data_IF_299669622695
#
_entry.id   IF_299669622695
#
_cell.length_a   1.000
_cell.length_b   1.000
_cell.length_c   1.000
_cell.angle_alpha   90.00
_cell.angle_beta   90.00
_cell.angle_gamma   90.00
#
_symmetry.space_group_name_H-M   'P 1'
#
loop_
_entity.id
_entity.type
_entity.pdbx_description
1 polymer ?
#
# COMPACT_ATOMS: atom_id res chain seq x y z
N UNK A 1 5.06 -1.93 12.62
CA UNK A 1 4.20 -2.05 11.65
C UNK A 1 2.82 -2.31 12.29
N UNK A 2 1.88 -0.96 12.19
CA UNK A 2 0.40 -1.53 12.46
C UNK A 2 -0.10 -2.52 11.56
N UNK A 3 -0.44 -3.53 11.79
CA UNK A 3 -1.32 -4.65 10.93
C UNK A 3 -2.19 -4.03 10.27
N UNK A 4 -2.77 -4.35 8.62
CA UNK A 4 -4.24 -3.79 8.15
C UNK A 4 -5.10 -3.99 9.39
N UNK A 5 -5.86 -3.50 9.09
CA UNK A 5 -6.95 -3.46 9.59
C UNK A 5 -7.86 -5.01 9.43
N UNK A 6 -7.87 -6.28 10.23
CA UNK A 6 -8.47 -7.26 9.67
C UNK A 6 -9.82 -7.32 8.27
N UNK A 7 -10.50 -6.03 8.44
CA UNK A 7 -10.87 -6.46 7.18
C UNK A 7 -10.94 -5.49 5.67
N UNK A 8 -9.11 -5.16 5.64
CA UNK A 8 -8.99 -4.69 4.61
C UNK A 8 -8.30 -6.43 4.10
N UNK A 9 -7.79 -6.77 5.00
CA UNK A 9 -7.09 -8.11 4.61
C UNK A 9 -7.61 -9.03 3.65
N UNK A 10 -9.37 -9.18 3.67
CA UNK A 10 -9.87 -10.35 3.08
C UNK A 10 -10.61 -9.55 1.87
N UNK A 11 -10.89 -8.78 1.78
CA UNK A 11 -11.00 -7.86 0.19
C UNK A 11 -10.06 -7.97 -0.45
N UNK A 12 -8.79 -8.05 -0.22
CA UNK A 12 -7.46 -7.98 -0.41
C UNK A 12 -7.38 -9.55 -1.21
N UNK A 13 -7.65 -10.18 -0.51
CA UNK A 13 -7.54 -11.23 -0.72
C UNK A 13 -8.36 -12.15 -1.96
N UNK A 14 -9.65 -11.47 -1.76
CA UNK A 14 -10.95 -12.06 -2.85
C UNK A 14 -10.55 -10.86 -3.56
N UNK A 15 -9.77 -9.97 -4.04
CA UNK A 15 -8.78 -9.50 -5.31
C UNK A 15 -7.59 -10.08 -5.70
N UNK A 16 -7.01 -10.93 -5.06
CA UNK A 16 -6.00 -11.16 -5.01
C UNK A 16 -6.38 -13.14 -6.08
N UNK A 17 -7.39 -13.24 -5.87
CA UNK A 17 -8.19 -14.96 -6.00
C UNK A 17 -8.70 -14.54 -7.37
N UNK A 18 -9.30 -13.52 -7.49
CA UNK A 18 -9.86 -13.39 -9.15
C UNK A 18 -8.66 -12.57 -10.29
N UNK A 19 -7.26 -12.20 -9.55
CA UNK A 19 -6.50 -12.32 -10.76
C UNK A 19 -6.08 -14.09 -10.84
N UNK A 20 -5.92 -14.99 -10.01
CA UNK A 20 -5.92 -16.45 -10.20
C UNK A 20 -6.99 -16.94 -11.07
N UNK A 21 -7.77 -16.45 -10.72
CA UNK A 21 -8.74 -17.51 -11.53
C UNK A 21 -9.07 -16.08 -13.30
N UNK A 22 -8.93 -15.02 -12.89
CA UNK A 22 -8.30 -14.75 -14.71
C UNK A 22 -7.29 -15.47 -15.49
N UNK A 23 -6.50 -15.92 -14.57
CA UNK A 23 -5.46 -16.60 -14.62
C UNK A 23 -5.45 -18.00 -15.78
N UNK A 24 -6.49 -18.52 -14.62
CA UNK A 24 -6.82 -19.92 -15.06
C UNK A 24 -7.97 -20.58 -16.46
N UNK A 25 -8.86 -19.28 -16.42
CA UNK A 25 -9.70 -18.76 -17.22
C UNK A 25 -8.83 -19.26 -18.29
N UNK A 26 -7.58 -18.77 -19.07
CA UNK A 26 -6.51 -18.79 -19.88
C UNK A 26 -5.25 -19.69 -20.22
N UNK A 27 -6.04 -21.40 -19.36
CA UNK A 27 -5.71 -22.43 -19.59
C UNK A 27 -4.18 -23.02 -20.48
N UNK A 28 -4.18 -22.20 -22.01
CA UNK A 28 -3.38 -22.80 -22.92
C UNK A 28 -1.75 -21.48 -23.02
N UNK A 29 -2.43 -20.30 -22.24
CA UNK A 29 -1.36 -19.22 -22.20
C UNK A 29 -0.41 -19.51 -21.18
N UNK A 30 1.03 -19.26 -21.81
CA UNK A 30 2.12 -19.17 -20.42
C UNK A 30 1.87 -17.63 -19.45
N UNK A 31 2.65 -17.81 -19.01
CA UNK A 31 2.45 -16.84 -17.75
C UNK A 31 2.95 -15.22 -18.91
N UNK A 32 4.31 -15.84 -19.65
CA UNK A 32 4.72 -14.75 -20.56
C UNK A 32 3.51 -14.38 -21.06
N UNK A 33 2.84 -15.33 -22.12
CA UNK A 33 1.60 -14.81 -22.70
C UNK A 33 0.56 -13.77 -22.20
N UNK A 34 0.25 -14.10 -20.69
CA UNK A 34 -0.34 -13.33 -19.93
C UNK A 34 -0.34 -12.26 -19.56
N UNK A 35 1.19 -11.68 -19.52
CA UNK A 35 1.86 -10.84 -19.05
C UNK A 35 2.40 -9.63 -20.27
N UNK A 36 1.84 -10.20 -21.35
CA UNK A 36 2.83 -9.61 -22.29
C UNK A 36 2.02 -8.25 -22.40
N UNK A 37 2.49 -7.00 -22.20
CA UNK A 37 1.60 -5.49 -22.09
C UNK A 37 0.86 -5.15 -23.18
N UNK A 38 1.05 -5.95 -24.77
CA UNK A 38 0.12 -5.80 -25.83
C UNK A 38 -0.89 -6.61 -26.06
N UNK A 39 -0.60 -7.69 -25.44
CA UNK A 39 -1.73 -8.99 -25.16
C UNK A 39 -2.31 -9.45 -24.15
N UNK A 40 -2.03 -9.32 -22.94
CA UNK A 40 -2.82 -9.60 -21.95
C UNK A 40 -3.95 -9.20 -21.94
N UNK A 41 -5.01 -10.25 -21.85
CA UNK A 41 -6.37 -10.34 -21.52
C UNK A 41 -7.10 -9.04 -20.84
N UNK A 42 -8.34 -8.76 -20.97
CA UNK A 42 -8.45 -7.82 -20.74
C UNK A 42 -9.37 -7.63 -19.14
N UNK A 43 -9.80 -8.95 -18.67
CA UNK A 43 -10.14 -9.71 -17.38
C UNK A 43 -9.05 -9.81 -16.86
N UNK A 44 -7.67 -10.55 -16.90
CA UNK A 44 -6.56 -10.21 -16.34
C UNK A 44 -5.82 -9.00 -15.59
N UNK A 45 -6.12 -7.65 -17.00
CA UNK A 45 -5.59 -6.15 -16.79
C UNK A 45 -7.22 -5.78 -15.46
N UNK A 46 -7.98 -6.03 -15.60
CA UNK A 46 -9.15 -5.53 -14.80
C UNK A 46 -8.91 -5.62 -13.44
N UNK A 47 -8.76 -7.38 -13.29
CA UNK A 47 -8.54 -7.94 -12.22
C UNK A 47 -6.97 -7.30 -11.26
N UNK A 48 -5.63 -6.84 -12.01
CA UNK A 48 -4.77 -6.29 -11.37
C UNK A 48 -5.32 -5.00 -11.51
N UNK A 49 -5.86 -3.99 -12.02
CA UNK A 49 -6.25 -2.61 -11.98
C UNK A 49 -7.04 -2.21 -10.47
N UNK A 50 -7.60 -3.42 -10.17
CA UNK A 50 -9.02 -3.82 -9.10
C UNK A 50 -8.00 -4.02 -7.86
N UNK A 51 -6.82 -4.68 -7.66
CA UNK A 51 -6.24 -5.10 -6.64
C UNK A 51 -5.38 -3.84 -6.22
N UNK A 52 -4.84 -3.48 -7.43
CA UNK A 52 -3.46 -2.31 -7.23
C UNK A 52 -4.23 -0.97 -6.17
N UNK A 53 -5.88 -0.82 -6.78
CA UNK A 53 -6.74 0.21 -6.11
C UNK A 53 -6.48 -0.27 -4.85
N UNK A 54 -6.97 -1.02 -4.48
CA UNK A 54 -7.23 -1.48 -3.01
C UNK A 54 -5.41 -1.16 -2.42
N UNK A 55 -4.39 -1.82 -2.80
CA UNK A 55 -3.39 -1.86 -2.61
C UNK A 55 -2.94 -0.30 -2.52
N UNK A 56 -2.83 0.43 -3.37
CA UNK A 56 -2.44 1.97 -3.04
C UNK A 56 -3.43 2.83 -1.87
N UNK A 57 -4.79 2.27 -1.71
CA UNK A 57 -5.49 3.11 -0.73
C UNK A 57 -4.83 2.54 0.89
N UNK A 58 -4.71 0.83 0.54
CA UNK A 58 -3.71 1.15 2.30
C UNK A 58 -1.98 2.30 1.93
N UNK A 59 -1.52 2.04 1.02
CA UNK A 59 -0.54 3.26 1.41
C UNK A 59 -1.19 4.26 1.67
N UNK A 60 -1.80 5.19 0.86
CA UNK A 60 -2.24 6.85 1.27
C UNK A 60 -3.87 6.59 0.71
N UNK A 61 -4.66 7.38 1.65
CA UNK A 61 -6.18 7.89 1.22
C UNK A 61 -6.19 8.51 -0.11
N UNK A 62 -4.89 9.12 -0.60
CA UNK A 62 -5.21 9.73 -2.10
C UNK A 62 -4.80 8.75 -3.20
N UNK A 63 -5.30 8.95 -4.14
CA UNK A 63 -4.85 8.23 -5.61
C UNK A 63 -3.27 8.63 -5.91
N UNK A 64 -2.41 7.68 -6.68
CA UNK A 64 -1.66 8.32 -7.27
C UNK A 64 -1.51 8.68 -8.57
N UNK A 65 -0.77 10.14 -8.86
CA UNK A 65 -1.30 10.47 -10.41
C UNK A 65 -0.23 9.68 -11.17
N UNK A 66 0.77 9.20 -11.16
CA UNK A 66 1.86 8.40 -11.71
C UNK A 66 2.68 7.34 -11.26
N UNK A 67 3.59 6.64 -11.49
CA UNK A 67 4.20 5.99 -11.09
C UNK A 67 5.92 7.00 -9.90
N UNK A 68 6.10 7.61 -10.59
CA UNK A 68 6.98 8.75 -9.50
C UNK A 68 6.53 9.20 -8.70
N UNK A 69 5.25 9.18 -8.08
CA UNK A 69 4.47 9.56 -6.66
C UNK A 69 4.36 8.55 -5.70
N UNK A 70 3.84 7.52 -6.85
CA UNK A 70 4.41 5.29 -6.02
C UNK A 70 5.35 5.66 -5.18
N UNK A 71 6.84 5.61 -6.46
CA UNK A 71 7.81 5.30 -5.68
C UNK A 71 8.53 6.19 -4.72
N UNK A 72 8.16 8.10 -4.77
CA UNK A 72 8.41 8.22 -3.74
C UNK A 72 7.36 8.02 -2.36
N UNK A 73 5.87 7.80 -2.66
CA UNK A 73 5.93 7.19 -0.94
C UNK A 73 6.64 5.77 -0.08
N UNK A 74 6.57 5.17 -1.40
CA UNK A 74 7.56 4.17 -0.81
C UNK A 74 8.87 4.05 -0.11
N UNK A 75 9.34 5.24 -1.29
CA UNK A 75 10.92 5.99 -0.31
C UNK A 75 10.22 6.12 0.99
N UNK A 76 9.64 7.30 1.50
CA UNK A 76 8.81 7.88 2.25
C UNK A 76 8.90 6.61 3.68
N UNK A 77 7.75 5.61 3.60
CA UNK A 77 7.61 4.38 3.87
C UNK A 77 9.18 3.36 4.54
N UNK A 78 9.99 3.26 3.55
CA UNK A 78 11.14 2.55 4.16
C UNK A 78 11.83 3.22 4.73
N UNK A 79 12.19 4.71 4.54
CA UNK A 79 12.85 5.36 5.31
C UNK A 79 12.26 5.74 6.71
N UNK A 80 10.79 5.73 6.83
CA UNK A 80 10.38 5.40 8.30
C UNK A 80 10.49 4.19 9.14
N UNK A 81 10.64 3.04 8.27
CA UNK A 81 10.88 1.88 8.75
C UNK A 81 12.60 1.37 9.12
N UNK A 82 13.05 2.31 8.50
CA UNK A 82 14.72 1.77 8.69
C UNK A 82 15.62 2.98 9.55
N UNK A 83 14.53 4.04 9.58
CA UNK A 83 15.10 5.41 10.50
C UNK A 83 15.36 5.00 12.15
N UNK A 84 16.72 4.61 12.98
CA UNK A 84 16.90 4.75 13.85
C UNK A 84 16.01 4.93 14.94
N UNK A 85 15.12 6.25 14.91
CA UNK A 85 14.54 6.93 15.62
C UNK A 85 13.63 7.06 15.88
N UNK A 86 12.74 5.56 15.07
CA UNK A 86 11.05 5.21 14.51
C UNK A 86 10.82 4.25 15.56
N UNK A 87 11.69 3.95 16.65
CA UNK A 87 11.54 3.10 17.62
C UNK A 87 11.12 3.29 19.17
N UNK A 88 11.57 4.77 19.22
CA UNK A 88 10.62 4.87 20.73
C UNK A 88 9.69 6.19 20.65
N UNK A 89 8.42 5.57 21.58
CA UNK A 89 7.08 6.80 21.54
C UNK A 89 7.80 8.19 22.25
N UNK A 90 7.34 8.80 21.35
CA UNK A 90 8.24 10.56 21.66
C UNK A 90 7.10 10.28 22.49
N UNK A 91 6.61 10.63 24.02
CA UNK A 91 6.18 10.97 24.73
C UNK A 91 5.71 12.63 24.39
N UNK A 92 4.25 13.27 24.45
CA UNK A 92 4.47 15.02 24.76
C UNK A 92 4.57 15.37 26.07
N UNK A 93 6.10 16.00 25.92
CA UNK A 93 6.41 16.81 27.01
C UNK A 93 5.88 17.90 27.17
N UNK A 94 4.75 18.45 27.92
CA UNK A 94 4.05 19.23 28.30
C UNK A 94 4.58 20.28 28.64
N UNK A 95 4.75 21.45 28.28
CA UNK A 95 5.32 22.87 28.68
C UNK A 95 4.89 23.15 30.37
N UNK A 96 5.78 22.94 31.39
CA UNK A 96 4.98 23.44 32.63
C UNK A 96 5.39 25.12 33.06
N UNK A 97 4.50 25.89 33.24
CA UNK A 97 4.80 27.36 32.92
C UNK A 97 5.57 27.59 34.34
N UNK A 98 5.88 28.29 33.76
CA UNK A 98 7.11 28.80 35.40
C UNK A 98 6.26 30.00 36.20
N UNK A 99 5.37 29.58 37.35
CA UNK A 99 4.84 30.33 38.12
C UNK A 99 6.00 31.61 38.38
N UNK A 100 5.80 33.01 38.41
CA UNK A 100 7.00 33.91 38.73
C UNK A 100 6.26 34.24 40.39
N UNK A 101 6.93 33.49 41.70
CA UNK A 101 6.79 34.77 42.76
C UNK A 101 7.69 35.83 42.99
N UNK A 102 7.34 37.02 42.81
CA UNK A 102 7.86 37.93 43.18
C UNK A 102 7.17 38.52 44.51
N UNK A 103 8.36 38.64 45.48
CA UNK A 103 7.79 39.36 46.56
C UNK A 103 8.21 40.60 46.42
#
# INVERSE_FOLDING_TARGET
PESPVDNSRKVIEDAAQAVLDARDAHSGSTLADLYDPLAMPSDLRAAHRRLDKLIDHLYRRKAFKNDTERVQCLFEKYDELNSPLALAPISPVTPKQRRNTKA
#
